data_IF_126815279462
#
_entry.id   IF_126815279462
#
_cell.length_a   1.000
_cell.length_b   1.000
_cell.length_c   1.000
_cell.angle_alpha   90.00
_cell.angle_beta   90.00
_cell.angle_gamma   90.00
#
_symmetry.space_group_name_H-M   'P 1'
#
loop_
_entity.id
_entity.type
_entity.pdbx_description
1 polymer ?
#
# COMPACT_ATOMS: atom_id res chain seq x y z
N UNK A 1 6.80 -2.08 4.53
CA UNK A 1 5.51 -2.13 4.31
C UNK A 1 5.29 -0.29 4.59
N UNK A 2 4.19 0.05 4.05
CA UNK A 2 4.04 1.89 3.92
C UNK A 2 2.72 1.80 4.70
N UNK A 3 2.36 2.94 5.18
CA UNK A 3 1.02 3.67 5.12
C UNK A 3 -0.13 3.17 4.25
N UNK A 4 -1.34 3.53 4.55
CA UNK A 4 -2.51 3.36 3.24
C UNK A 4 -2.58 4.45 2.48
N UNK A 5 -2.54 5.98 3.27
CA UNK A 5 -2.29 6.99 2.81
C UNK A 5 -0.99 6.85 1.56
N UNK A 6 0.54 6.10 1.93
CA UNK A 6 1.00 5.94 1.10
C UNK A 6 0.66 5.14 0.10
N UNK A 7 0.28 4.21 0.07
CA UNK A 7 -0.03 3.21 -1.28
C UNK A 7 -1.11 4.11 -2.05
N UNK A 8 -1.87 5.04 -1.81
CA UNK A 8 -2.98 5.63 -2.10
C UNK A 8 -2.74 7.19 -2.63
N UNK A 9 -1.53 7.60 -2.45
CA UNK A 9 -0.82 8.65 -3.11
C UNK A 9 0.57 7.81 -3.97
N UNK A 10 0.73 7.17 -3.78
CA UNK A 10 1.75 6.03 -4.98
C UNK A 10 0.39 5.50 -6.09
N UNK A 11 -0.36 5.08 -6.04
CA UNK A 11 -1.42 4.53 -6.64
C UNK A 11 -1.82 5.96 -7.32
N UNK A 12 -2.38 6.91 -6.90
CA UNK A 12 -2.44 7.97 -7.62
C UNK A 12 -1.25 8.59 -8.11
N UNK A 13 -0.62 8.60 -8.45
CA UNK A 13 0.65 9.21 -8.71
C UNK A 13 1.11 8.17 -10.05
N UNK A 14 0.76 7.02 -10.06
CA UNK A 14 1.14 6.15 -11.02
C UNK A 14 0.32 5.55 -11.78
N UNK A 15 -1.24 5.58 -11.56
CA UNK A 15 -2.11 4.96 -11.75
C UNK A 15 -2.34 5.66 -13.74
N UNK A 16 -1.95 6.45 -14.12
CA UNK A 16 -1.61 6.84 -15.61
C UNK A 16 -0.57 6.39 -16.42
N UNK A 17 0.61 6.57 -15.87
CA UNK A 17 1.43 5.64 -16.28
C UNK A 17 1.38 4.21 -15.96
N UNK A 18 0.40 3.14 -15.42
CA UNK A 18 0.17 2.08 -15.36
C UNK A 18 -1.29 1.75 -16.26
N UNK A 19 -1.11 2.97 -17.17
CA UNK A 19 -2.28 2.51 -17.93
C UNK A 19 -4.02 2.06 -17.25
N UNK A 20 -3.81 2.32 -16.42
CA UNK A 20 -5.51 2.20 -15.33
C UNK A 20 -6.47 3.00 -15.80
N UNK A 21 -7.94 2.01 -16.39
CA UNK A 21 -8.64 2.86 -16.95
C UNK A 21 -10.36 2.93 -15.93
N UNK A 22 -10.19 1.96 -14.72
CA UNK A 22 -11.33 2.53 -13.90
C UNK A 22 -9.87 2.51 -12.70
N UNK A 23 -9.89 4.15 -12.07
CA UNK A 23 -9.29 4.46 -11.23
C UNK A 23 -9.69 4.25 -10.04
N UNK A 24 -11.05 4.55 -10.08
CA UNK A 24 -11.49 3.73 -8.46
C UNK A 24 -11.58 2.34 -7.76
N UNK A 25 -11.69 1.57 -9.03
CA UNK A 25 -11.40 0.28 -8.45
C UNK A 25 -9.47 -0.42 -8.07
N UNK A 26 -8.86 0.62 -8.97
CA UNK A 26 -7.52 0.46 -8.92
C UNK A 26 -7.30 0.88 -7.36
N UNK A 27 -7.66 2.11 -6.78
CA UNK A 27 -7.06 2.78 -5.67
C UNK A 27 -7.41 1.59 -4.44
N UNK A 28 -8.86 1.22 -4.84
CA UNK A 28 -9.64 0.18 -4.06
C UNK A 28 -8.49 -1.17 -3.62
N UNK A 29 -8.64 -1.65 -4.71
CA UNK A 29 -7.41 -2.41 -5.34
C UNK A 29 -6.02 -2.09 -4.02
N UNK A 30 -5.47 -1.02 -4.16
CA UNK A 30 -4.89 -0.77 -3.55
C UNK A 30 -4.36 -0.55 -1.93
N UNK A 31 -5.35 -0.78 -1.46
CA UNK A 31 -5.62 -0.65 0.27
C UNK A 31 -6.03 -1.81 0.54
N UNK A 32 -6.39 -2.80 -0.34
CA UNK A 32 -7.25 -4.01 -0.38
C UNK A 32 -6.27 -4.67 0.92
N UNK A 33 -5.24 -5.15 0.71
CA UNK A 33 -4.56 -6.20 1.74
C UNK A 33 -4.49 -5.75 3.35
N UNK A 34 -4.81 -4.57 3.36
CA UNK A 34 -4.12 -3.69 4.34
C UNK A 34 -5.78 -4.24 4.99
N UNK A 35 -7.04 -4.32 5.06
CA UNK A 35 -8.31 -4.44 5.37
C UNK A 35 -7.93 -5.77 6.50
N UNK A 36 -7.67 -6.65 6.35
CA UNK A 36 -7.44 -8.03 7.77
C UNK A 36 -6.80 -6.96 8.99
N UNK A 37 -6.61 -5.72 9.00
CA UNK A 37 -5.75 -4.88 9.99
C UNK A 37 -7.24 -3.95 10.76
N UNK A 38 -8.23 -3.85 10.07
CA UNK A 38 -9.17 -3.45 10.09
C UNK A 38 -10.22 -3.86 11.22
N UNK A 39 -10.64 -3.24 12.59
CA UNK A 39 -11.12 -3.65 13.75
C UNK A 39 -10.46 -4.56 14.77
N UNK A 40 -8.71 -4.32 14.33
CA UNK A 40 -8.34 -5.17 15.21
C UNK A 40 -7.06 -4.51 15.67
N UNK A 41 -5.89 -4.76 16.76
CA UNK A 41 -5.00 -3.92 16.97
C UNK A 41 -4.37 -4.30 16.23
N UNK A 42 -3.70 -5.75 15.59
CA UNK A 42 -2.80 -6.18 14.44
C UNK A 42 -3.66 -7.66 14.27
N UNK A 43 -4.00 -7.49 13.02
CA UNK A 43 -3.64 -9.16 12.41
C UNK A 43 -2.65 -10.11 12.53
N UNK A 44 -2.49 -11.17 12.76
CA UNK A 44 -1.94 -12.48 13.35
C UNK A 44 -0.62 -12.27 11.64
N UNK A 45 0.19 -12.55 12.14
CA UNK A 45 1.38 -12.62 10.82
C UNK A 45 0.80 -13.64 9.90
N UNK A 46 0.00 -14.99 10.57
CA UNK A 46 -0.28 -15.93 9.06
C UNK A 46 -1.55 -14.85 8.08
N UNK A 47 -2.68 -14.21 8.63
CA UNK A 47 -3.42 -13.81 8.12
C UNK A 47 -2.35 -12.36 6.99
N UNK A 48 -2.11 -11.65 7.55
CA UNK A 48 -1.56 -10.53 6.79
C UNK A 48 -0.51 -11.57 5.82
N UNK A 49 0.45 -12.39 6.03
CA UNK A 49 1.03 -12.58 5.12
C UNK A 49 0.18 -13.32 4.08
N UNK A 50 -1.03 -13.85 4.53
CA UNK A 50 -1.92 -14.26 3.30
C UNK A 50 -2.34 -13.23 2.50
N UNK A 51 -2.72 -12.10 3.16
CA UNK A 51 -3.29 -10.78 2.22
C UNK A 51 -2.14 -10.35 1.43
N UNK A 52 -0.84 -10.14 1.76
CA UNK A 52 0.01 -9.81 0.99
C UNK A 52 0.68 -9.83 -0.06
N UNK A 53 -0.10 -11.76 0.46
CA UNK A 53 0.66 -12.94 -0.68
C UNK A 53 2.38 -12.90 -0.12
N UNK A 54 2.33 -13.07 0.95
CA UNK A 54 4.28 -12.45 1.49
C UNK A 54 4.86 -13.57 1.54
N UNK A 55 6.28 -13.10 1.02
CA UNK A 55 7.06 -14.45 2.10
C UNK A 55 8.34 -13.58 2.46
N UNK A 56 8.74 -13.97 3.47
CA UNK A 56 10.19 -13.51 3.61
C UNK A 56 11.33 -13.25 2.76
N UNK A 57 11.08 -14.20 2.04
CA UNK A 57 12.20 -14.35 0.65
C UNK A 57 12.13 -13.54 -0.39
N UNK A 58 12.25 -12.35 -0.54
CA UNK A 58 11.89 -11.50 -1.86
C UNK A 58 11.49 -12.38 -3.25
N UNK A 59 12.35 -13.33 -3.59
CA UNK A 59 12.37 -13.64 -4.96
C UNK A 59 11.54 -14.65 -4.92
N UNK A 60 11.03 -15.21 -3.82
CA UNK A 60 9.68 -15.96 -3.41
C UNK A 60 8.70 -14.96 -3.53
N UNK A 61 8.36 -14.34 -2.86
CA UNK A 61 7.33 -13.08 -2.72
C UNK A 61 7.18 -12.78 -3.94
N UNK A 62 7.85 -12.46 -5.41
CA UNK A 62 7.90 -11.69 -6.33
C UNK A 62 7.45 -12.88 -7.45
N UNK A 63 8.06 -14.31 -7.26
CA UNK A 63 7.78 -15.09 -7.99
C UNK A 63 5.90 -15.20 -7.88
N UNK A 64 5.78 -15.74 -6.43
CA UNK A 64 3.89 -15.39 -5.93
C UNK A 64 3.00 -14.36 -6.44
N UNK A 65 3.93 -13.19 -6.49
CA UNK A 65 2.99 -12.23 -7.07
C UNK A 65 2.52 -12.60 -8.63
N UNK A 66 3.52 -12.86 -9.27
CA UNK A 66 3.54 -12.62 -10.47
C UNK A 66 2.40 -14.52 -11.28
N UNK A 67 2.26 -15.50 -10.07
CA UNK A 67 1.78 -16.42 -10.32
C UNK A 67 0.22 -16.23 -10.03
N UNK A 68 0.14 -15.77 -8.95
CA UNK A 68 -1.34 -15.05 -8.12
C UNK A 68 -1.85 -14.52 -9.45
N UNK A 69 -1.10 -13.58 -10.33
CA UNK A 69 -1.77 -12.67 -11.52
C UNK A 69 -2.24 -13.40 -12.23
N UNK A 70 -1.34 -14.20 -13.20
CA UNK A 70 -1.54 -15.39 -13.87
C UNK A 70 -2.77 -16.36 -13.80
N UNK A 71 -2.92 -16.87 -12.37
CA UNK A 71 -4.04 -18.06 -11.78
C UNK A 71 -5.31 -17.22 -11.84
N UNK A 72 -5.38 -15.92 -11.36
CA UNK A 72 -6.48 -14.91 -11.42
C UNK A 72 -7.17 -14.16 -12.92
N UNK A 73 -5.96 -13.91 -13.86
CA UNK A 73 -6.21 -13.08 -15.01
C UNK A 73 -7.94 -13.45 -15.54
N UNK A 74 -8.51 -14.89 -15.80
CA UNK A 74 -9.89 -14.87 -15.81
C UNK A 74 -10.56 -14.59 -15.15
N UNK A 75 -10.67 -14.79 -13.70
CA UNK A 75 -11.16 -14.17 -12.49
C UNK A 75 -11.68 -12.82 -12.79
N UNK A 76 -10.65 -11.67 -12.89
CA UNK A 76 -10.59 -10.65 -12.66
C UNK A 76 -10.93 -10.28 -13.97
N UNK A 77 -11.32 -10.88 -14.94
CA UNK A 77 -11.62 -10.30 -16.23
C UNK A 77 -12.15 -9.00 -16.64
N UNK A 78 -13.25 -8.83 -15.92
CA UNK A 78 -14.46 -7.59 -15.64
C UNK A 78 -13.96 -6.17 -14.65
N UNK A 79 -12.89 -7.21 -13.56
CA UNK A 79 -12.16 -5.73 -12.92
C UNK A 79 -10.44 -6.17 -12.78
N UNK A 80 -10.07 -6.12 -14.04
CA UNK A 80 -8.82 -6.09 -13.77
C UNK A 80 -7.77 -4.64 -13.00
N UNK A 81 -7.99 -3.77 -13.02
CA UNK A 81 -7.73 -2.72 -12.32
C UNK A 81 -7.65 -2.67 -11.25
N UNK A 82 -8.82 -3.57 -10.26
CA UNK A 82 -8.98 -3.94 -9.02
C UNK A 82 -7.28 -5.22 -8.93
N UNK A 83 -7.79 -5.84 -9.45
CA UNK A 83 -6.50 -6.98 -9.65
C UNK A 83 -5.21 -6.60 -9.78
N UNK A 84 -5.05 -5.21 -10.45
CA UNK A 84 -3.82 -4.11 -10.57
C UNK A 84 -3.64 -3.49 -9.53
N UNK A 85 -4.20 -3.16 -8.92
CA UNK A 85 -4.52 -2.15 -7.32
C UNK A 85 -3.88 -3.29 -6.80
N UNK A 86 -4.67 -4.20 -6.62
CA UNK A 86 -3.76 -4.98 -5.33
C UNK A 86 -2.64 -5.78 -5.31
N UNK A 87 -2.14 -5.91 -6.98
CA UNK A 87 -0.72 -5.99 -6.97
C UNK A 87 0.06 -4.95 -6.92
N UNK A 88 -0.31 -4.05 -7.58
CA UNK A 88 0.37 -2.80 -7.04
C UNK A 88 0.67 -2.47 -5.38
N UNK A 89 -0.21 -2.83 -4.31
CA UNK A 89 0.36 -2.75 -2.99
C UNK A 89 0.89 -3.24 -3.15
N UNK A 90 1.63 -4.63 -2.90
CA UNK A 90 2.12 -5.58 -2.86
C UNK A 90 3.61 -5.40 -3.39
N UNK A 91 3.14 -4.56 -4.69
CA UNK A 91 4.72 -4.69 -5.38
C UNK A 91 5.34 -2.87 -4.74
N UNK A 92 4.32 -2.33 -4.27
CA UNK A 92 4.69 -1.41 -3.57
C UNK A 92 4.82 -1.81 -1.91
N UNK A 93 4.51 -2.78 -1.02
CA UNK A 93 5.31 -3.08 -0.06
C UNK A 93 6.81 -3.18 -0.52
N UNK A 94 7.18 -4.09 -1.37
CA UNK A 94 8.32 -4.50 -2.05
C UNK A 94 9.47 -3.62 -1.77
N UNK A 95 9.29 -2.64 -3.02
CA UNK A 95 9.47 -1.07 -3.24
C UNK A 95 9.96 -0.43 -2.20
N UNK A 96 9.22 -0.09 -0.83
CA UNK A 96 9.50 0.71 -0.23
C UNK A 96 10.19 -0.03 1.22
N UNK A 97 9.89 -1.52 0.71
CA UNK A 97 10.87 -2.47 2.02
C UNK A 97 12.31 -1.96 1.47
N UNK A 98 12.39 -2.38 0.17
CA UNK A 98 13.88 -1.99 -0.43
C UNK A 98 14.38 -1.10 -0.67
N UNK A 99 13.75 0.20 -0.47
CA UNK A 99 14.27 1.82 -1.18
C UNK A 99 14.27 2.54 0.37
N UNK A 100 12.70 2.42 0.87
CA UNK A 100 12.71 4.26 1.86
C UNK A 100 13.12 2.95 3.43
N UNK A 101 12.38 2.29 3.63
CA UNK A 101 12.36 1.35 5.12
C UNK A 101 14.07 1.23 5.73
N UNK A 102 14.83 0.86 4.86
CA UNK A 102 16.35 0.90 5.26
C UNK A 102 16.92 2.42 5.94
N UNK A 103 16.71 3.23 4.94
CA UNK A 103 16.97 4.42 4.87
C UNK A 103 16.17 5.25 6.30
N UNK A 104 14.91 5.05 6.67
CA UNK A 104 14.27 5.39 7.93
C UNK A 104 14.95 4.19 9.20
N UNK A 105 15.31 3.30 9.39
CA UNK A 105 16.04 2.73 10.23
C UNK A 105 17.19 3.28 10.39
N UNK A 106 18.18 3.82 9.21
CA UNK A 106 19.26 4.46 9.53
C UNK A 106 19.12 5.63 10.20
N UNK A 107 18.29 6.59 10.15
CA UNK A 107 18.10 7.79 10.35
C UNK A 107 17.09 7.53 11.85
N UNK A 108 16.51 6.59 11.98
CA UNK A 108 16.19 6.35 13.28
C UNK A 108 17.60 5.74 14.52
N UNK A 109 18.48 5.39 13.62
CA UNK A 109 19.81 4.79 14.07
C UNK A 109 20.62 6.16 14.84
N UNK A 110 20.66 7.14 14.10
CA UNK A 110 21.16 8.49 14.43
C UNK A 110 20.59 9.06 15.68
N UNK A 111 19.28 9.26 15.75
CA UNK A 111 18.64 9.04 17.30
C UNK A 111 18.79 8.60 18.10
N UNK A 112 19.83 7.49 18.34
CA UNK A 112 20.02 6.51 18.99
C UNK A 112 18.65 5.08 19.68
N UNK A 113 17.84 5.21 18.49
CA UNK A 113 16.66 4.02 19.05
C UNK A 113 17.62 2.72 19.13
N UNK A 114 17.09 2.06 19.68
CA UNK A 114 17.27 0.12 19.43
C UNK A 114 16.56 -0.44 18.74
N UNK A 115 17.01 -1.55 18.17
CA UNK A 115 15.91 -1.74 16.87
C UNK A 115 14.53 -2.53 17.49
N UNK A 116 14.64 -3.00 18.77
CA UNK A 116 13.21 -3.31 18.93
C UNK A 116 12.07 -1.38 18.83
N UNK A 117 13.02 -0.40 19.18
CA UNK A 117 11.77 0.34 19.33
C UNK A 117 11.96 1.45 17.90
N UNK A 118 12.68 0.77 17.19
CA UNK A 118 12.58 1.22 15.69
C UNK A 118 11.74 0.92 15.24
N UNK A 119 10.90 0.41 15.33
CA UNK A 119 9.72 -0.47 14.60
C UNK A 119 8.50 0.25 15.02
N UNK A 120 8.34 0.78 16.31
CA UNK A 120 7.38 1.48 16.94
C UNK A 120 7.47 3.43 16.23
N UNK A 121 8.79 3.41 16.66
CA UNK A 121 8.99 4.50 15.34
C UNK A 121 9.14 5.06 13.94
N UNK A 122 9.08 3.69 13.29
CA UNK A 122 8.77 3.63 12.38
C UNK A 122 7.33 3.98 11.93
N UNK A 123 6.43 3.36 12.89
CA UNK A 123 5.01 3.61 13.02
C UNK A 123 4.89 5.16 13.07
N UNK A 124 5.44 5.99 14.27
CA UNK A 124 5.07 6.94 14.63
C UNK A 124 5.24 8.21 13.54
N UNK A 125 6.39 7.74 12.88
CA UNK A 125 6.59 8.31 11.74
C UNK A 125 5.91 8.57 10.30
N UNK A 126 5.67 7.32 10.29
CA UNK A 126 4.35 7.53 8.74
C UNK A 126 3.36 7.87 9.35
N UNK A 127 2.47 8.01 10.71
CA UNK A 127 2.13 8.18 10.94
C UNK A 127 2.12 10.40 11.53
N UNK A 128 2.95 10.87 11.30
CA UNK A 128 3.54 11.85 11.14
C UNK A 128 3.15 12.32 9.80
N UNK A 129 3.76 11.32 8.82
CA UNK A 129 3.61 11.93 7.24
C UNK A 129 2.20 11.65 7.00
N UNK A 130 1.42 10.79 7.47
CA UNK A 130 0.11 10.56 7.48
C UNK A 130 -0.52 11.95 7.58
N UNK A 131 -0.51 12.78 8.36
CA UNK A 131 -0.85 14.01 8.45
C UNK A 131 -0.63 15.28 7.73
N UNK A 132 0.59 15.05 7.12
CA UNK A 132 0.63 15.56 5.74
C UNK A 132 0.34 15.10 4.23
N UNK A 133 -0.13 13.94 4.55
CA UNK A 133 -0.53 13.08 3.20
C UNK A 133 -2.33 13.72 2.74
N UNK A 134 -2.71 13.43 4.22
CA UNK A 134 -4.31 13.56 4.40
C UNK A 134 -4.91 15.30 3.92
N UNK A 135 -4.15 16.15 3.82
CA UNK A 135 -4.04 17.28 3.57
C UNK A 135 -4.32 17.95 2.36
N UNK A 136 -3.35 16.80 1.19
CA UNK A 136 -2.93 16.72 -0.17
C UNK A 136 -4.71 16.63 -1.25
N UNK A 137 -4.49 17.36 -1.64
CA UNK A 137 -5.73 17.47 -3.19
C UNK A 137 -5.29 15.73 -3.27
N UNK A 138 -4.84 15.44 -4.17
CA UNK A 138 -4.27 14.13 -4.52
C UNK A 138 -4.87 12.91 -3.36
N UNK A 139 -4.61 13.22 -2.26
CA UNK A 139 -5.31 12.19 -1.34
C UNK A 139 -7.05 12.34 -1.13
N UNK A 140 -7.51 13.74 -1.38
CA UNK A 140 -8.82 14.04 -1.00
C UNK A 140 -9.49 13.55 -2.12
N UNK A 141 -9.07 13.16 -3.48
CA UNK A 141 -9.58 12.36 -4.74
C UNK A 141 -9.57 11.69 -4.15
N UNK A 142 -8.30 10.66 -3.93
CA UNK A 142 -8.23 9.38 -3.72
C UNK A 142 -9.65 8.86 -3.09
N UNK A 143 -9.69 9.53 -1.64
CA UNK A 143 -10.92 9.37 -0.66
C UNK A 143 -12.52 9.33 -1.23
N UNK A 144 -12.33 10.44 -2.06
CA UNK A 144 -13.45 10.33 -3.17
C UNK A 144 -13.66 9.28 -3.96
N UNK A 145 -12.91 8.71 -4.51
CA UNK A 145 -13.07 7.53 -5.59
C UNK A 145 -12.55 6.30 -4.95
N UNK A 146 -12.15 5.93 -3.58
CA UNK A 146 -12.40 5.02 -2.86
C UNK A 146 -13.89 4.08 -2.95
N UNK A 147 -14.64 4.79 -2.74
CA UNK A 147 -15.91 5.04 -2.08
C UNK A 147 -16.87 4.25 -3.63
N UNK A 148 -16.14 4.73 -4.97
CA UNK A 148 -16.99 4.25 -6.07
C UNK A 148 -16.46 3.10 -6.56
N UNK A 149 -15.02 2.44 -5.87
CA UNK A 149 -14.43 1.22 -6.03
C UNK A 149 -15.57 -0.26 -6.03
N UNK A 150 -15.31 -0.97 -6.57
CA UNK A 150 -15.65 -2.05 -6.20
C UNK A 150 -15.33 -3.36 -5.84
N UNK A 151 -15.59 -3.70 -4.53
CA UNK A 151 -14.57 -4.88 -3.66
C UNK A 151 -14.66 -6.31 -4.31
N UNK A 152 -13.88 -7.14 -4.11
CA UNK A 152 -14.05 -8.85 -4.76
C UNK A 152 -12.91 -9.28 -3.63
N UNK A 153 -13.64 -10.34 -3.39
CA UNK A 153 -13.07 -11.45 -2.26
C UNK A 153 -11.57 -11.89 -2.64
N UNK A 154 -10.37 -11.67 -2.33
CA UNK A 154 -9.30 -11.67 -2.82
C UNK A 154 -8.12 -12.41 -1.60
N UNK A 155 -7.28 -13.21 -1.89
CA UNK A 155 -6.42 -13.61 -1.10
C UNK A 155 -6.51 -13.96 0.56
N UNK A 156 -7.58 -13.71 1.16
CA UNK A 156 -8.26 -13.99 2.36
C UNK A 156 -8.67 -13.02 3.14
N UNK A 157 -9.08 -11.80 1.97
CA UNK A 157 -9.50 -10.09 2.47
C UNK A 157 -11.05 -10.64 1.48
N UNK A 158 -11.90 -10.79 2.56
CA UNK A 158 -13.34 -10.61 2.45
C UNK A 158 -13.95 -9.59 1.28
N UNK A 159 -14.98 -9.40 0.19
CA UNK A 159 -15.29 -8.13 -0.24
C UNK A 159 -16.01 -6.76 1.09
N UNK A 160 -16.45 -7.69 1.71
CA UNK A 160 -17.06 -6.87 2.76
C UNK A 160 -16.65 -5.95 3.76
N UNK A 161 -15.10 -6.38 4.27
CA UNK A 161 -14.13 -6.21 5.31
C UNK A 161 -13.65 -4.99 4.21
N UNK A 162 -13.09 -5.07 2.91
CA UNK A 162 -12.72 -4.22 2.26
C UNK A 162 -13.50 -2.80 1.96
N UNK A 163 -14.62 -3.28 1.54
CA UNK A 163 -15.92 -2.28 1.83
C UNK A 163 -15.46 -1.29 2.99
N UNK A 164 -15.91 -2.01 4.30
CA UNK A 164 -15.62 -1.07 5.75
C UNK A 164 -14.44 -0.40 5.85
N UNK A 165 -13.03 -1.37 5.26
CA UNK A 165 -11.89 -0.84 5.36
C UNK A 165 -11.66 0.69 4.41
N UNK A 166 -12.35 0.59 3.44
CA UNK A 166 -12.36 1.78 2.50
C UNK A 166 -12.92 2.96 2.94
N UNK A 167 -14.27 2.25 3.43
CA UNK A 167 -15.12 3.45 4.28
C UNK A 167 -14.24 4.42 5.73
N UNK A 168 -13.69 3.46 6.29
CA UNK A 168 -12.73 3.62 7.19
C UNK A 168 -11.67 4.63 7.21
N UNK A 169 -11.14 4.43 5.82
CA UNK A 169 -9.94 4.79 5.13
C UNK A 169 -10.18 6.71 4.33
N UNK A 170 -11.25 6.09 4.23
CA UNK A 170 -12.04 7.67 3.54
C UNK A 170 -12.51 8.38 4.81
N UNK A 171 -13.10 8.14 5.70
CA UNK A 171 -13.79 9.12 6.24
C UNK A 171 -13.35 9.08 7.96
N UNK A 172 -12.86 8.16 8.44
CA UNK A 172 -12.60 8.08 10.13
C UNK A 172 -10.90 7.72 10.25
N UNK A 173 -9.71 7.61 9.40
CA UNK A 173 -8.49 7.44 9.66
C UNK A 173 -7.54 8.29 10.17
N UNK A 174 -8.34 8.78 11.25
CA UNK A 174 -7.87 9.86 12.66
C UNK A 174 -6.76 9.30 13.09
N UNK A 175 -7.03 7.57 13.93
CA UNK A 175 -6.34 6.89 14.95
C UNK A 175 -4.74 6.47 14.30
N UNK A 176 -4.86 6.63 12.93
CA UNK A 176 -3.35 6.46 12.08
C UNK A 176 -2.73 7.68 11.62
N UNK A 177 -3.20 8.47 12.74
CA UNK A 177 -2.57 10.36 12.41
C UNK A 177 -1.93 10.90 13.69
N UNK A 178 -0.64 11.36 13.32
CA UNK A 178 -0.09 12.14 14.22
C UNK A 178 0.16 13.84 13.93
N UNK A 179 -0.52 14.61 14.61
CA UNK A 179 -0.47 15.83 14.39
C UNK A 179 0.62 17.10 14.80
N UNK A 180 1.99 16.19 13.92
CA UNK A 180 3.32 16.53 14.42
C UNK A 180 3.97 16.15 13.13
N UNK A 181 5.22 17.17 12.79
CA UNK A 181 5.93 17.22 11.35
C UNK A 181 6.66 16.05 11.12
N UNK A 182 7.12 15.37 10.34
CA UNK A 182 7.29 13.91 10.18
C UNK A 182 8.89 14.66 10.17
N UNK A 183 10.01 13.86 10.90
CA UNK A 183 11.58 13.93 11.24
C UNK A 183 12.28 14.07 9.91
N UNK A 184 12.06 12.83 9.16
CA UNK A 184 12.41 12.47 8.07
C UNK A 184 11.34 12.07 6.99
N UNK A 185 10.21 11.54 6.76
CA UNK A 185 9.24 10.92 5.93
C UNK A 185 8.90 12.35 5.24
N UNK A 186 8.81 12.44 3.73
CA UNK A 186 8.62 13.85 2.90
C UNK A 186 8.53 12.97 1.20
N UNK A 187 7.61 13.90 0.48
CA UNK A 187 6.90 13.67 -1.12
C UNK A 187 8.64 12.79 -1.43
N UNK A 188 9.42 13.46 -1.47
CA UNK A 188 10.68 12.66 -2.38
C UNK A 188 10.94 11.00 -2.06
N UNK A 189 10.43 10.71 -0.55
CA UNK A 189 10.03 9.05 -0.58
C UNK A 189 8.87 8.90 -1.44
N UNK A 190 8.00 9.43 -1.90
CA UNK A 190 7.06 8.76 -2.74
C UNK A 190 7.30 8.61 -4.07
N UNK A 191 8.83 9.20 -4.68
CA UNK A 191 9.42 9.77 -5.66
C UNK A 191 10.37 8.52 -5.84
N UNK A 192 11.06 8.17 -4.64
CA UNK A 192 11.93 7.04 -4.58
C UNK A 192 11.47 5.64 -4.32
N UNK A 193 10.34 5.88 -4.05
CA UNK A 193 9.14 4.40 -4.25
C UNK A 193 8.95 4.06 -5.96
N UNK A 194 8.82 5.21 -6.38
CA UNK A 194 8.29 4.93 -7.65
C UNK A 194 9.30 4.81 -8.57
N UNK A 195 10.68 5.37 -8.78
CA UNK A 195 11.58 5.12 -8.98
C UNK A 195 11.91 4.00 -9.13
N UNK A 196 11.74 3.38 -7.67
CA UNK A 196 12.52 1.88 -7.21
C UNK A 196 11.33 0.90 -8.10
N UNK A 197 10.55 1.13 -7.95
CA UNK A 197 9.41 0.53 -8.93
C UNK A 197 9.30 0.29 -10.66
N UNK A 198 10.00 1.51 -10.91
CA UNK A 198 10.21 1.28 -11.94
C UNK A 198 11.50 0.72 -12.66
N UNK A 199 12.52 0.67 -11.90
CA UNK A 199 14.33 0.55 -11.99
C UNK A 199 14.52 -1.08 -11.75
N UNK A 200 13.68 -1.50 -10.93
CA UNK A 200 13.12 -2.80 -10.19
C UNK A 200 12.03 -3.96 -11.52
N UNK A 201 11.07 -2.74 -12.90
CA UNK A 201 10.44 -3.47 -13.57
C UNK A 201 9.22 -3.94 -12.95
N UNK A 202 9.15 -3.55 -11.72
CA UNK A 202 7.37 -4.01 -11.34
C UNK A 202 6.61 -2.83 -11.83
N UNK A 203 6.47 -1.86 -12.03
CA UNK A 203 5.80 -1.15 -13.21
C UNK A 203 5.73 -1.26 -14.35
N UNK A 204 6.50 -2.05 -15.50
CA UNK A 204 5.99 -3.07 -16.77
C UNK A 204 5.93 -3.99 -16.44
N UNK A 205 5.58 -4.84 -15.27
CA UNK A 205 4.72 -6.29 -15.02
C UNK A 205 3.32 -5.38 -14.73
N UNK A 206 3.02 -4.55 -14.22
CA UNK A 206 2.07 -3.72 -13.81
C UNK A 206 1.32 -3.01 -14.96
N UNK A 207 1.85 -2.72 -15.36
CA UNK A 207 1.34 -2.17 -17.24
C UNK A 207 0.99 -2.97 -18.25
N UNK A 208 0.87 -4.16 -18.21
CA UNK A 208 0.72 -5.28 -18.82
C UNK A 208 -0.66 -6.25 -18.36
N UNK A 209 -1.33 -5.81 -17.02
CA UNK A 209 -2.24 -6.44 -16.82
C UNK A 209 -3.60 -5.53 -17.05
#
# INVERSE_FOLDING_TARGET
MPSSPVHLLLAYTMADSLNVKNKADFLLGAIAPDCVNYGTEQASEEVRYKAHIRDRDYDIWKDRLRSFREDNAVRYADNKDFLKGYLFHCWTDIAWDEAVQPKIFDFLGTLGYGYDDMTEQKWRELYRFNSVAVKSDEYRECTRLLKEGRAVDTAGCPADLIDRYAAYVADDYRDKILDERPLFLNSGHIDLTVQRMDEAGYSDELRNI
#
